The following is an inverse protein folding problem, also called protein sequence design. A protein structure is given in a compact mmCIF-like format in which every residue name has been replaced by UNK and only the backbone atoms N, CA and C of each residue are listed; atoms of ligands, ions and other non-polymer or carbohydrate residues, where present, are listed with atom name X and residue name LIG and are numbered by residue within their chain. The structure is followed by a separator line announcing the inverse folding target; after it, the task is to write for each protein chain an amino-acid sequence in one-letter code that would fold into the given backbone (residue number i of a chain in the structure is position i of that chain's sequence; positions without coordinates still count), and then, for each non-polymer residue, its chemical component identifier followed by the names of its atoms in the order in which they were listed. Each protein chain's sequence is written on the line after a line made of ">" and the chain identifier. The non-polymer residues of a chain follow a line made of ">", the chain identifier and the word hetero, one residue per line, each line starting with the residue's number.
data_IF_565123107614
#
_entry.id   IF_565123107614
#
_cell.length_a   1.000
_cell.length_b   1.000
_cell.length_c   1.000
_cell.angle_alpha   90.00
_cell.angle_beta   90.00
_cell.angle_gamma   90.00
#
_symmetry.space_group_name_H-M   'P 1'
#
loop_
_entity.id
_entity.type
_entity.pdbx_description
1 polymer ?
#
# COMPACT_ATOMS: atom_id res chain seq x y z
N UNK A 1 -52.14 18.08 -47.79
CA UNK A 1 -51.92 18.13 -46.71
C UNK A 1 -50.39 17.52 -46.82
N UNK A 2 -49.38 17.79 -46.89
CA UNK A 2 -47.60 17.11 -47.09
C UNK A 2 -47.38 16.85 -45.47
N UNK A 3 -47.15 15.88 -44.76
CA UNK A 3 -46.08 15.06 -44.37
C UNK A 3 -45.55 13.72 -44.10
N UNK A 4 -44.53 13.06 -44.43
CA UNK A 4 -44.37 11.80 -44.21
C UNK A 4 -43.46 11.36 -42.90
N UNK A 5 -43.72 10.44 -42.22
CA UNK A 5 -42.10 9.78 -42.03
C UNK A 5 -41.36 10.32 -40.33
N UNK A 6 -41.27 9.47 -38.91
CA UNK A 6 -40.51 8.39 -38.98
C UNK A 6 -40.57 7.89 -37.67
N UNK A 7 -40.39 6.69 -37.32
CA UNK A 7 -39.91 5.64 -36.49
C UNK A 7 -38.14 6.25 -35.41
N UNK A 8 -38.24 6.60 -34.31
CA UNK A 8 -36.84 6.57 -33.80
C UNK A 8 -36.76 6.59 -32.65
N UNK A 9 -36.49 4.99 -32.53
CA UNK A 9 -36.16 3.76 -31.20
C UNK A 9 -34.87 4.66 -31.06
N UNK A 10 -34.81 5.53 -29.70
CA UNK A 10 -33.54 5.74 -28.95
C UNK A 10 -32.34 4.60 -28.50
N UNK A 11 -31.64 4.38 -29.33
CA UNK A 11 -30.81 3.10 -29.13
C UNK A 11 -29.37 4.33 -28.44
N UNK A 12 -29.34 4.90 -27.68
CA UNK A 12 -28.42 5.49 -26.70
C UNK A 12 -26.74 4.49 -26.57
N UNK A 13 -26.30 4.64 -27.90
CA UNK A 13 -25.00 4.14 -28.50
C UNK A 13 -24.04 4.73 -27.54
N UNK A 14 -23.19 4.11 -26.56
CA UNK A 14 -21.60 4.47 -26.83
C UNK A 14 -21.10 5.93 -26.17
N UNK A 15 -20.64 5.74 -25.67
CA UNK A 15 -19.32 6.07 -24.69
C UNK A 15 -18.78 4.91 -23.44
N UNK A 16 -18.29 4.17 -24.15
CA UNK A 16 -17.14 3.41 -23.59
C UNK A 16 -15.94 3.83 -23.76
N UNK A 17 -15.68 5.04 -22.76
CA UNK A 17 -14.38 5.37 -22.60
C UNK A 17 -13.73 4.49 -22.21
N UNK A 18 -13.01 3.53 -23.43
CA UNK A 18 -11.85 2.81 -22.70
C UNK A 18 -10.74 3.94 -22.71
N UNK A 19 -10.46 3.56 -21.13
CA UNK A 19 -9.34 4.17 -20.59
C UNK A 19 -7.86 2.97 -20.92
N UNK A 20 -8.10 3.17 -22.02
CA UNK A 20 -6.39 2.90 -22.57
C UNK A 20 -5.35 3.84 -22.16
N UNK A 21 -5.07 3.37 -21.14
CA UNK A 21 -3.66 3.77 -20.57
C UNK A 21 -3.10 3.12 -21.04
N UNK A 22 -2.39 3.27 -22.38
CA UNK A 22 -1.38 2.93 -22.71
C UNK A 22 -0.64 2.80 -21.97
N UNK A 23 0.52 1.91 -21.18
CA UNK A 23 1.50 1.68 -20.45
C UNK A 23 2.81 2.01 -21.71
N UNK A 24 3.13 3.18 -21.30
CA UNK A 24 4.34 3.41 -22.26
C UNK A 24 5.14 2.34 -21.52
N UNK A 25 5.62 1.71 -23.16
CA UNK A 25 6.74 0.41 -22.78
C UNK A 25 7.65 1.01 -21.59
N UNK A 26 8.08 0.76 -20.63
CA UNK A 26 8.96 0.30 -19.54
C UNK A 26 9.17 -1.18 -19.81
N UNK A 27 10.11 -1.65 -20.93
CA UNK A 27 10.59 -3.32 -21.27
C UNK A 27 10.89 -3.82 -19.50
N UNK A 28 10.30 -4.40 -18.89
CA UNK A 28 10.27 -4.99 -17.39
C UNK A 28 10.40 -6.77 -17.27
N UNK A 29 11.15 -7.71 -17.89
CA UNK A 29 11.28 -8.63 -18.17
C UNK A 29 11.05 -9.94 -16.56
N UNK A 30 10.91 -8.58 -15.43
CA UNK A 30 10.58 -9.23 -14.15
C UNK A 30 9.10 -8.83 -13.57
N UNK A 31 8.37 -8.05 -14.51
CA UNK A 31 6.77 -8.25 -14.07
C UNK A 31 6.85 -7.12 -13.00
N UNK A 32 8.02 -6.07 -12.70
CA UNK A 32 7.74 -5.37 -11.47
C UNK A 32 7.30 -4.30 -12.36
N UNK A 33 6.87 -3.15 -11.34
CA UNK A 33 6.64 -1.71 -12.04
C UNK A 33 6.92 -0.40 -11.40
N UNK A 34 7.91 0.46 -10.80
CA UNK A 34 7.29 1.95 -10.41
C UNK A 34 6.35 2.41 -10.65
N UNK A 35 5.19 2.66 -9.77
CA UNK A 35 3.96 3.34 -10.13
C UNK A 35 4.49 5.05 -10.16
N UNK A 36 3.63 5.61 -10.98
CA UNK A 36 3.44 7.26 -10.75
C UNK A 36 2.63 7.61 -10.16
N UNK A 37 2.20 8.95 -10.19
CA UNK A 37 1.55 9.54 -9.34
C UNK A 37 0.02 8.92 -9.07
N UNK A 38 -0.35 8.89 -7.96
CA UNK A 38 -1.91 8.30 -7.73
C UNK A 38 -3.00 9.20 -7.82
N UNK A 39 -4.20 9.34 -7.51
CA UNK A 39 -5.22 9.96 -7.25
C UNK A 39 -5.74 8.95 -5.83
N UNK A 40 -5.78 9.85 -4.63
CA UNK A 40 -6.02 9.52 -3.90
C UNK A 40 -7.42 10.13 -2.96
N UNK A 41 -8.49 9.34 -2.70
CA UNK A 41 -10.03 9.86 -2.39
C UNK A 41 -9.85 9.40 -1.19
N UNK A 42 -10.36 10.48 -0.57
CA UNK A 42 -11.63 10.62 0.55
C UNK A 42 -10.42 10.90 1.89
N UNK A 43 -11.36 10.76 3.28
CA UNK A 43 -11.25 10.85 4.35
C UNK A 43 -12.52 10.21 5.20
N UNK A 44 -13.05 8.44 4.43
CA UNK A 44 -14.02 7.84 5.05
C UNK A 44 -13.93 7.58 6.25
N UNK A 45 -14.80 7.78 7.58
CA UNK A 45 -14.99 7.20 8.82
C UNK A 45 -15.62 6.19 8.79
N UNK A 46 -16.10 5.51 7.47
CA UNK A 46 -16.58 3.83 7.66
C UNK A 46 -15.77 3.02 6.43
N UNK A 47 -15.34 2.38 7.27
CA UNK A 47 -14.41 1.65 6.10
C UNK A 47 -15.18 0.55 5.42
N UNK A 48 -17.24 0.64 5.13
CA UNK A 48 -17.24 0.07 4.10
C UNK A 48 -17.73 1.11 2.55
N UNK A 49 -17.77 2.59 2.98
CA UNK A 49 -17.84 3.44 2.13
C UNK A 49 -16.63 3.64 1.43
N UNK A 50 -15.34 3.37 2.18
CA UNK A 50 -14.09 3.21 1.65
C UNK A 50 -13.66 1.43 0.75
N UNK A 51 -14.50 0.52 1.12
CA UNK A 51 -14.61 -0.63 0.37
C UNK A 51 -15.05 -0.42 -1.13
N UNK A 52 -16.54 -0.42 -0.96
CA UNK A 52 -17.76 0.27 -1.81
C UNK A 52 -17.32 0.53 -3.09
N UNK A 53 -16.46 2.22 -2.80
CA UNK A 53 -15.90 3.06 -3.33
C UNK A 53 -14.76 2.12 -4.42
N UNK A 54 -13.48 1.70 -3.84
CA UNK A 54 -12.90 0.70 -4.34
C UNK A 54 -13.10 -0.32 -5.19
N UNK A 55 -14.38 -1.22 -4.51
CA UNK A 55 -15.07 -2.00 -5.44
C UNK A 55 -15.54 -1.51 -6.77
N UNK A 56 -16.13 -0.53 -6.78
CA UNK A 56 -16.42 0.58 -7.87
C UNK A 56 -15.76 0.87 -9.09
N UNK A 57 -14.38 1.16 -8.59
CA UNK A 57 -13.36 1.15 -9.44
C UNK A 57 -12.85 0.22 -10.08
N UNK A 58 -12.80 -0.74 -9.00
CA UNK A 58 -11.95 -2.57 -9.98
C UNK A 58 -12.92 -3.15 -11.06
N UNK A 59 -14.38 -2.60 -10.33
CA UNK A 59 -15.26 -3.13 -11.65
C UNK A 59 -15.41 -2.36 -12.98
N UNK A 60 -14.29 -1.13 -13.36
CA UNK A 60 -14.37 -0.04 -14.26
C UNK A 60 -13.11 -0.57 -14.99
N UNK A 61 -12.31 -1.58 -13.84
CA UNK A 61 -10.78 -1.84 -13.96
C UNK A 61 -9.96 -0.71 -13.83
N UNK A 62 -10.60 -0.12 -13.10
CA UNK A 62 -9.16 0.62 -11.88
C UNK A 62 -8.47 0.37 -11.06
N UNK A 63 -7.24 -0.67 -11.15
CA UNK A 63 -6.84 -1.13 -9.43
C UNK A 63 -7.13 -0.11 -8.78
N UNK A 64 -7.68 0.01 -7.60
CA UNK A 64 -7.65 0.81 -6.53
C UNK A 64 -7.61 -0.09 -5.23
N UNK A 65 -7.01 0.66 -3.94
CA UNK A 65 -6.43 0.28 -2.84
C UNK A 65 -7.09 1.21 -1.75
N UNK A 66 -7.45 0.77 -0.82
CA UNK A 66 -7.85 1.13 0.68
C UNK A 66 -7.30 1.01 1.59
N UNK A 67 -6.45 1.82 2.49
CA UNK A 67 -5.82 1.85 3.76
C UNK A 67 -6.50 2.47 4.70
N UNK A 68 -6.08 1.84 6.31
CA UNK A 68 -6.47 3.00 7.15
C UNK A 68 -5.10 4.29 7.67
N UNK A 69 -5.41 4.98 7.65
CA UNK A 69 -4.72 6.54 7.98
C UNK A 69 -4.24 6.55 10.30
N UNK A 70 -3.78 7.06 10.43
CA UNK A 70 -2.79 6.59 12.01
C UNK A 70 -4.29 7.43 12.68
N UNK A 71 -5.11 8.84 11.86
CA UNK A 71 -6.18 8.96 12.55
C UNK A 71 -7.54 8.58 12.65
N UNK A 72 -7.38 7.10 12.43
CA UNK A 72 -8.17 6.35 11.99
C UNK A 72 -9.43 6.41 11.00
N UNK A 73 -9.18 7.70 10.19
CA UNK A 73 -10.05 7.44 8.81
C UNK A 73 -9.23 6.12 7.50
N UNK A 74 -10.13 5.83 6.89
CA UNK A 74 -9.78 5.65 5.52
C UNK A 74 -9.75 6.26 4.39
N UNK A 75 -8.68 6.05 3.48
CA UNK A 75 -8.54 6.68 2.12
C UNK A 75 -8.03 5.52 0.90
N UNK A 76 -8.72 6.16 -0.22
CA UNK A 76 -8.26 5.16 -1.23
C UNK A 76 -7.51 5.70 -2.16
N UNK A 77 -6.60 5.00 -2.32
CA UNK A 77 -5.75 5.80 -4.21
C UNK A 77 -5.93 4.46 -5.05
N UNK A 78 -6.00 5.07 -6.29
CA UNK A 78 -5.89 4.54 -7.36
C UNK A 78 -5.12 5.58 -8.46
N UNK A 79 -5.17 4.70 -9.53
CA UNK A 79 -4.57 5.18 -10.68
C UNK A 79 -2.93 4.88 -10.78
N UNK A 80 -2.00 5.02 -12.09
CA UNK A 80 -0.65 4.96 -11.91
C UNK A 80 -0.55 6.25 -13.16
N UNK A 81 -0.31 7.26 -13.13
CA UNK A 81 -0.13 8.50 -14.03
C UNK A 81 1.34 8.91 -14.36
N UNK A 82 1.52 9.11 -15.12
CA UNK A 82 3.27 9.79 -15.50
C UNK A 82 3.61 10.52 -15.10
N UNK A 83 2.78 11.51 -14.88
CA UNK A 83 2.51 12.88 -14.16
C UNK A 83 1.51 13.33 -13.59
N UNK A 84 1.76 14.34 -12.30
CA UNK A 84 0.78 15.21 -11.82
C UNK A 84 -0.36 15.60 -12.36
N UNK A 85 -0.13 16.53 -13.53
CA UNK A 85 -1.10 17.11 -14.52
C UNK A 85 -2.09 15.90 -15.31
N UNK A 86 -1.55 14.91 -15.89
CA UNK A 86 -2.24 13.61 -15.97
C UNK A 86 -2.98 13.18 -15.09
N UNK A 87 -2.29 12.76 -13.57
CA UNK A 87 -3.21 12.53 -12.64
C UNK A 87 -4.75 13.54 -12.42
N UNK A 88 -4.30 14.88 -12.49
CA UNK A 88 -5.48 16.12 -12.15
C UNK A 88 -6.36 15.62 -13.20
N UNK A 89 -5.97 16.04 -14.51
CA UNK A 89 -6.49 15.57 -15.77
C UNK A 89 -7.65 14.97 -15.44
N UNK A 90 -7.44 13.56 -15.36
CA UNK A 90 -8.40 12.67 -15.06
C UNK A 90 -8.95 12.72 -13.46
N UNK A 91 -8.71 13.22 -12.66
CA UNK A 91 -9.00 13.33 -11.31
C UNK A 91 -10.31 14.37 -11.10
N UNK A 92 -10.10 15.53 -12.19
CA UNK A 92 -11.49 16.73 -12.43
C UNK A 92 -12.22 16.26 -13.36
N UNK A 93 -11.95 15.25 -14.16
CA UNK A 93 -12.82 14.15 -15.02
C UNK A 93 -13.71 13.78 -14.20
N UNK A 94 -13.18 12.98 -13.46
CA UNK A 94 -13.83 11.74 -11.96
C UNK A 94 -14.82 12.80 -11.23
N UNK A 95 -14.42 14.15 -10.84
CA UNK A 95 -15.31 15.33 -9.89
C UNK A 95 -16.40 15.37 -10.85
N UNK A 96 -16.07 16.35 -11.98
CA UNK A 96 -17.02 16.75 -13.06
C UNK A 96 -18.11 15.31 -13.49
N UNK A 97 -17.60 14.42 -13.38
CA UNK A 97 -18.51 12.98 -13.62
C UNK A 97 -19.57 12.30 -11.93
N UNK A 98 -19.49 13.20 -11.21
CA UNK A 98 -19.44 13.02 -10.08
C UNK A 98 -19.44 11.79 -9.09
N UNK A 99 -18.07 10.78 -9.58
CA UNK A 99 -17.38 9.83 -8.95
C UNK A 99 -16.69 10.03 -7.76
N UNK A 100 -16.52 11.09 -7.58
CA UNK A 100 -15.77 11.80 -6.29
C UNK A 100 -15.81 13.18 -5.75
N UNK A 101 -15.77 13.76 -4.55
CA UNK A 101 -16.06 14.83 -4.38
C UNK A 101 -14.77 15.85 -4.12
N UNK A 102 -13.59 14.91 -3.67
CA UNK A 102 -12.61 15.58 -3.74
C UNK A 102 -11.56 14.75 -3.68
N UNK A 103 -10.14 15.33 -4.13
CA UNK A 103 -9.17 14.32 -4.44
C UNK A 103 -8.02 15.18 -3.65
N UNK A 104 -6.52 14.21 -3.96
CA UNK A 104 -5.34 14.67 -3.78
C UNK A 104 -4.55 13.58 -4.66
N UNK A 105 -3.96 14.32 -5.37
CA UNK A 105 -2.52 13.50 -6.36
C UNK A 105 -1.42 13.52 -5.37
N UNK A 106 -1.10 11.79 -4.91
CA UNK A 106 -0.30 11.40 -4.64
C UNK A 106 0.88 11.42 -5.15
N UNK A 107 2.19 11.58 -5.04
CA UNK A 107 3.53 11.41 -5.73
C UNK A 107 3.78 9.81 -5.33
N UNK A 108 4.69 9.21 -6.39
CA UNK A 108 4.69 8.41 -6.71
C UNK A 108 5.95 7.63 -5.10
N UNK A 109 6.29 8.65 -4.58
CA UNK A 109 7.29 8.74 -3.32
C UNK A 109 6.78 8.73 -2.12
N UNK A 110 5.57 9.53 -2.06
CA UNK A 110 4.76 9.57 -1.12
C UNK A 110 4.18 8.54 -0.06
N UNK A 111 4.54 8.33 1.08
CA UNK A 111 4.20 7.17 2.08
C UNK A 111 3.32 7.77 2.36
N UNK A 112 2.37 6.30 2.77
CA UNK A 112 0.88 6.51 3.01
C UNK A 112 0.96 6.91 4.37
N UNK A 113 1.83 6.58 4.92
CA UNK A 113 1.60 6.59 6.86
C UNK A 113 2.42 7.42 6.88
N UNK A 114 1.99 8.91 7.51
CA UNK A 114 3.01 9.83 7.99
C UNK A 114 3.90 8.90 9.05
N UNK A 115 5.00 9.80 9.48
CA UNK A 115 6.11 8.98 10.42
C UNK A 115 5.32 8.00 11.81
N UNK A 116 5.49 7.65 11.63
CA UNK A 116 5.38 6.45 12.45
C UNK A 116 6.43 7.46 13.50
N UNK A 117 5.27 8.32 14.76
CA UNK A 117 5.77 8.64 16.35
C UNK A 117 6.25 7.31 16.79
N UNK A 118 7.23 7.01 17.37
CA UNK A 118 7.53 6.08 18.06
C UNK A 118 6.22 5.19 18.64
N UNK A 119 6.30 3.55 18.53
CA UNK A 119 5.08 3.00 19.11
C UNK A 119 5.05 3.30 20.64
N UNK A 120 4.40 4.57 21.00
CA UNK A 120 3.79 4.88 22.42
C UNK A 120 2.77 3.57 22.40
N UNK A 121 2.46 2.43 23.13
CA UNK A 121 1.51 1.51 23.76
C UNK A 121 2.42 2.01 24.78
N UNK A 122 1.48 3.66 25.44
CA UNK A 122 1.28 3.54 26.70
C UNK A 122 -0.27 3.62 27.36
N UNK A 123 -0.81 2.55 27.63
CA UNK A 123 -1.76 2.33 28.62
C UNK A 123 -2.06 4.27 29.54
N UNK A 124 -2.84 5.02 28.92
CA UNK A 124 -3.51 6.08 29.69
C UNK A 124 -4.05 5.45 30.79
N UNK A 125 -3.57 5.83 32.06
CA UNK A 125 -4.92 6.05 33.06
C UNK A 125 -5.63 6.91 32.99
N UNK A 126 -6.95 6.56 33.82
CA UNK A 126 -7.98 7.44 33.35
C UNK A 126 -8.48 9.03 33.57
N UNK A 127 -7.64 9.43 34.46
CA UNK A 127 -7.48 10.33 35.20
C UNK A 127 -6.68 11.77 35.82
N UNK A 128 -5.86 12.31 34.88
CA UNK A 128 -5.19 13.12 34.64
C UNK A 128 -5.57 14.19 33.38
N UNK A 129 -6.29 15.47 33.49
CA UNK A 129 -6.20 16.45 32.94
C UNK A 129 -6.21 17.51 33.67
N UNK A 130 -4.72 17.71 33.93
CA UNK A 130 -3.86 19.19 34.39
C UNK A 130 -3.56 20.32 33.44
N UNK A 131 -4.57 21.31 33.78
CA UNK A 131 -4.15 22.65 32.82
C UNK A 131 -2.87 22.75 33.01
N UNK A 132 -2.32 24.23 32.12
CA UNK A 132 -1.11 24.33 31.87
C UNK A 132 -0.87 25.25 33.06
N UNK A 133 0.14 25.33 33.54
CA UNK A 133 0.70 27.26 34.35
C UNK A 133 1.31 27.60 33.41
N UNK A 134 1.49 29.23 33.47
CA UNK A 134 2.45 29.89 32.14
C UNK A 134 4.15 29.50 32.97
N UNK A 135 4.75 29.94 31.91
CA UNK A 135 6.31 30.29 32.51
C UNK A 135 6.94 31.52 31.04
N UNK A 136 6.88 32.47 31.67
CA UNK A 136 7.93 33.97 30.57
C UNK A 136 9.32 33.53 31.00
N UNK A 137 9.85 34.04 29.70
CA UNK A 137 11.61 33.19 29.55
C UNK A 137 12.59 34.45 30.22
N UNK A 138 13.36 33.59 30.77
CA UNK A 138 14.96 34.27 30.49
C UNK A 138 16.03 33.27 30.23
N UNK A 139 17.40 32.62 29.76
CA UNK A 139 18.25 33.95 28.96
C UNK A 139 19.62 33.60 29.84
N UNK A 140 20.53 33.03 28.92
CA UNK A 140 21.88 33.38 28.81
C UNK A 140 22.41 32.22 27.64
N UNK A 141 23.53 33.26 26.87
CA UNK A 141 24.28 32.81 26.30
C UNK A 141 25.43 32.46 26.70
N UNK A 142 25.76 30.78 25.60
CA UNK A 142 27.61 30.36 25.76
C UNK A 142 27.89 29.55 24.68
N UNK A 143 29.01 29.95 23.98
CA UNK A 143 30.19 29.48 23.40
C UNK A 143 30.02 28.16 22.80
N UNK A 144 30.46 28.10 21.46
CA UNK A 144 30.47 27.53 20.62
C UNK A 144 31.61 26.57 20.76
N UNK A 145 31.24 25.32 20.42
CA UNK A 145 31.92 23.95 20.43
C UNK A 145 31.67 23.38 19.21
N UNK A 146 32.59 23.24 18.49
CA UNK A 146 32.38 22.43 16.81
C UNK A 146 32.00 21.01 17.46
N UNK A 147 30.26 20.89 17.04
CA UNK A 147 29.97 19.43 17.33
C UNK A 147 29.95 18.81 15.75
N UNK A 148 30.78 18.13 15.48
CA UNK A 148 31.19 16.62 14.26
C UNK A 148 29.61 16.42 14.07
N UNK A 149 28.97 17.05 12.86
CA UNK A 149 27.36 16.97 12.33
C UNK A 149 27.61 15.45 11.92
N UNK A 150 27.71 14.25 12.83
CA UNK A 150 27.29 13.11 12.09
C UNK A 150 25.87 13.02 11.75
N UNK A 151 25.43 12.45 10.24
CA UNK A 151 24.43 12.64 10.05
C UNK A 151 23.45 11.62 10.44
N UNK A 152 22.30 12.28 10.97
CA UNK A 152 21.44 11.55 11.24
C UNK A 152 20.85 10.15 10.53
N UNK A 153 21.24 8.99 11.59
CA UNK A 153 21.31 7.72 11.01
C UNK A 153 19.62 7.28 10.82
N UNK A 154 19.01 8.13 12.16
CA UNK A 154 17.20 8.32 11.78
C UNK A 154 16.70 8.40 9.84
N UNK A 155 17.75 9.79 10.13
CA UNK A 155 16.73 10.60 8.51
C UNK A 155 16.75 9.38 7.25
N UNK A 156 17.49 8.47 7.22
CA UNK A 156 18.06 7.54 5.99
C UNK A 156 17.00 6.29 6.17
N UNK A 157 16.72 5.95 7.57
CA UNK A 157 15.47 4.97 7.40
C UNK A 157 13.93 5.56 7.19
N UNK A 158 13.84 6.72 7.65
CA UNK A 158 12.62 7.50 6.78
C UNK A 158 12.36 7.06 5.82
N UNK A 159 12.96 7.31 4.87
CA UNK A 159 13.18 7.14 3.43
C UNK A 159 13.40 6.00 2.60
N UNK A 160 13.63 4.73 3.45
CA UNK A 160 14.19 3.32 3.48
C UNK A 160 12.44 2.89 2.94
N UNK A 161 11.77 2.36 1.31
CA UNK A 161 10.57 2.06 1.20
C UNK A 161 10.40 0.77 1.84
N UNK A 162 11.68 -0.03 1.77
CA UNK A 162 11.60 -1.96 2.47
C UNK A 162 11.54 -1.53 4.06
N UNK A 163 11.68 -0.38 4.74
CA UNK A 163 10.89 -0.17 6.04
C UNK A 163 9.58 0.44 6.31
N UNK A 164 9.39 1.32 4.86
CA UNK A 164 8.01 2.05 5.16
C UNK A 164 6.82 0.57 4.78
N UNK A 165 6.92 -0.25 3.85
CA UNK A 165 6.38 -1.42 3.35
C UNK A 165 6.09 -2.43 4.84
N UNK A 166 7.11 -2.70 5.51
CA UNK A 166 7.41 -3.70 6.85
C UNK A 166 6.12 -2.88 7.57
N UNK A 167 6.64 -2.12 7.91
CA UNK A 167 5.21 -0.98 8.88
C UNK A 167 4.22 -0.97 8.13
N UNK A 168 4.13 -0.85 6.99
CA UNK A 168 2.64 -0.95 5.93
C UNK A 168 2.11 -2.28 6.44
N UNK A 169 2.47 -3.37 6.75
CA UNK A 169 2.34 -4.51 6.52
C UNK A 169 1.97 -5.24 7.47
N UNK A 170 2.16 -4.37 8.90
CA UNK A 170 1.65 -4.34 10.39
C UNK A 170 0.33 -3.88 10.13
N UNK A 171 0.03 -3.04 9.78
CA UNK A 171 -1.72 -2.26 9.29
C UNK A 171 -2.27 -3.40 9.06
N UNK A 172 -2.02 -4.51 8.04
CA UNK A 172 -2.85 -5.24 7.93
C UNK A 172 -3.39 -6.71 8.83
N UNK A 173 -2.40 -6.43 10.05
CA UNK A 173 -2.95 -7.88 10.92
C UNK A 173 -4.40 -7.46 11.46
N UNK A 174 -4.77 -8.82 11.75
CA UNK A 174 -6.66 -8.97 11.88
C UNK A 174 -7.41 -8.95 10.48
N UNK A 175 -7.01 -8.83 9.21
CA UNK A 175 -7.83 -8.68 8.38
C UNK A 175 -7.95 -10.47 7.72
N UNK A 176 -9.13 -11.10 7.98
CA UNK A 176 -9.30 -12.25 7.41
C UNK A 176 -8.92 -12.68 6.02
N UNK A 177 -8.24 -14.10 6.38
CA UNK A 177 -7.80 -14.77 4.84
C UNK A 177 -8.99 -15.33 3.64
N UNK A 178 -8.30 -15.20 2.84
CA UNK A 178 -9.57 -15.76 1.53
C UNK A 178 -8.90 -15.55 0.38
N UNK A 179 -9.13 -16.70 0.53
CA UNK A 179 -8.75 -17.12 -1.36
C UNK A 179 -8.93 -16.70 -2.46
N UNK A 180 -7.97 -16.41 -3.16
CA UNK A 180 -8.03 -15.78 -4.18
C UNK A 180 -8.31 -14.43 -4.04
N UNK A 181 -8.61 -13.77 -2.83
CA UNK A 181 -8.67 -12.21 -1.87
C UNK A 181 -8.08 -11.19 -1.97
N UNK A 182 -7.88 -10.10 -2.77
CA UNK A 182 -7.46 -8.96 -2.58
C UNK A 182 -7.78 -7.92 -1.98
N UNK A 183 -8.94 -7.68 -1.15
CA UNK A 183 -9.24 -6.61 -0.57
C UNK A 183 -9.64 -6.96 1.05
N UNK A 184 -9.37 -5.65 2.05
CA UNK A 184 -9.80 -5.53 3.56
C UNK A 184 -10.66 -6.03 4.24
N UNK A 185 -12.16 -6.19 2.83
CA UNK A 185 -13.49 -5.84 4.09
C UNK A 185 -13.67 -7.70 4.01
N UNK A 186 -13.36 -8.51 1.96
CA UNK A 186 -13.53 -9.23 2.31
C UNK A 186 -12.79 -10.42 2.40
N UNK A 187 -11.28 -10.03 2.64
CA UNK A 187 -9.97 -10.64 3.13
C UNK A 187 -9.47 -10.76 1.81
N UNK A 188 -7.89 -11.20 1.95
CA UNK A 188 -6.96 -11.43 0.92
C UNK A 188 -6.02 -12.42 1.11
N UNK A 189 -5.74 -13.16 0.17
CA UNK A 189 -4.54 -14.58 0.09
C UNK A 189 -3.56 -14.00 0.28
N UNK A 190 -2.31 -14.81 0.45
CA UNK A 190 -0.75 -14.28 0.78
C UNK A 190 -0.87 -13.20 -0.10
N UNK A 191 -0.65 -13.46 -1.25
CA UNK A 191 0.01 -12.87 -2.63
C UNK A 191 -0.44 -11.52 -2.82
N UNK A 192 -2.33 -11.43 -2.72
CA UNK A 192 -3.09 -10.59 -3.22
C UNK A 192 -2.76 -9.23 -1.65
N UNK A 193 -2.82 -9.69 -0.59
CA UNK A 193 -1.81 -8.83 0.68
C UNK A 193 -0.58 -8.57 0.09
N UNK A 194 0.13 -9.05 -0.09
CA UNK A 194 1.49 -8.10 -0.04
C UNK A 194 1.69 -7.50 -1.28
N UNK A 195 1.01 -7.74 -2.59
CA UNK A 195 0.61 -6.55 -3.76
C UNK A 195 0.08 -5.25 -3.11
N UNK A 196 -1.15 -5.76 -2.54
CA UNK A 196 -1.57 -4.67 -1.80
C UNK A 196 -0.65 -3.18 -0.91
N UNK A 197 0.06 -3.83 -0.50
CA UNK A 197 1.00 -3.12 0.40
C UNK A 197 2.08 -2.45 -0.34
N UNK A 198 2.38 -3.36 -1.61
CA UNK A 198 3.37 -2.99 -2.31
C UNK A 198 3.32 -2.10 -3.64
N UNK A 199 1.85 -1.79 -3.85
CA UNK A 199 1.11 -0.75 -4.55
C UNK A 199 0.76 0.25 -3.57
N UNK A 200 0.88 0.43 -2.76
CA UNK A 200 0.69 1.44 -1.23
C UNK A 200 1.98 2.10 -1.49
N UNK A 201 3.24 1.41 -1.18
CA UNK A 201 4.63 1.56 -1.71
C UNK A 201 4.93 1.89 -3.38
N UNK A 202 3.94 1.98 -3.86
CA UNK A 202 4.34 2.80 -5.39
C UNK A 202 5.23 1.84 -6.13
N UNK A 203 4.73 0.67 -5.76
CA UNK A 203 5.50 -0.79 -6.73
C UNK A 203 4.39 -1.47 -7.01
N UNK A 204 4.41 -1.83 -7.91
CA UNK A 204 3.58 -3.19 -9.02
C UNK A 204 3.75 -4.32 -8.73
N UNK A 205 3.81 -5.52 -8.31
CA UNK A 205 4.44 -6.67 -8.58
C UNK A 205 3.26 -7.90 -8.85
N UNK A 206 3.95 -8.50 -9.38
CA UNK A 206 3.14 -9.56 -9.78
C UNK A 206 1.29 -10.28 -8.89
N UNK A 207 0.64 -11.00 -9.29
CA UNK A 207 -0.55 -11.35 -8.46
C UNK A 207 -0.38 -12.72 -7.78
N UNK A 208 0.61 -13.23 -8.28
CA UNK A 208 1.03 -15.19 -7.84
C UNK A 208 2.32 -14.80 -7.02
N UNK A 209 2.02 -15.48 -6.17
CA UNK A 209 3.65 -15.77 -5.02
C UNK A 209 4.13 -16.57 -6.12
N UNK A 210 4.36 -17.58 -6.34
CA UNK A 210 5.25 -17.81 -7.79
C UNK A 210 5.77 -16.95 -8.99
N UNK A 211 5.02 -15.89 -9.21
CA UNK A 211 5.82 -14.67 -9.75
C UNK A 211 6.17 -13.76 -9.36
N UNK A 212 5.86 -13.93 -8.22
CA UNK A 212 6.61 -12.30 -6.83
C UNK A 212 8.30 -13.39 -6.97
N UNK A 213 8.32 -14.22 -6.43
CA UNK A 213 9.24 -14.89 -6.24
C UNK A 213 10.40 -15.48 -8.07
N UNK A 214 9.68 -15.32 -9.07
CA UNK A 214 10.42 -15.17 -9.96
C UNK A 214 10.76 -13.66 -10.37
N UNK A 215 10.32 -12.63 -10.08
CA UNK A 215 10.20 -11.47 -9.80
C UNK A 215 11.54 -10.84 -8.58
N UNK A 216 12.44 -9.71 -9.13
CA UNK A 216 13.14 -9.06 -7.80
C UNK A 216 14.54 -9.61 -7.63
N UNK A 217 15.46 -9.16 -6.98
CA UNK A 217 16.70 -9.24 -6.66
C UNK A 217 16.55 -10.77 -5.59
N UNK A 218 17.58 -11.48 -5.54
CA UNK A 218 17.63 -12.79 -4.36
C UNK A 218 18.16 -12.37 -3.12
N UNK A 219 17.34 -12.29 -1.99
CA UNK A 219 18.41 -11.98 -1.03
C UNK A 219 18.28 -13.44 -0.24
N UNK A 220 19.54 -13.65 0.31
CA UNK A 220 20.13 -14.67 1.66
C UNK A 220 19.29 -14.34 2.75
N UNK A 221 18.80 -15.31 3.78
CA UNK A 221 18.37 -15.29 4.71
C UNK A 221 19.26 -14.46 6.02
N UNK A 222 20.60 -14.29 6.25
CA UNK A 222 20.90 -13.79 6.82
C UNK A 222 21.27 -12.08 6.46
N UNK A 223 20.81 -11.94 4.87
CA UNK A 223 21.13 -10.58 4.92
C UNK A 223 19.49 -9.63 4.32
N UNK A 224 18.46 -10.38 5.47
CA UNK A 224 16.90 -9.77 5.26
C UNK A 224 16.84 -8.63 5.92
N UNK A 225 16.31 -7.88 4.68
CA UNK A 225 16.33 -6.27 5.63
C UNK A 225 14.42 -6.15 5.86
N UNK A 226 13.96 -5.34 6.25
CA UNK A 226 12.79 -4.83 6.37
C UNK A 226 11.97 -4.32 5.08
N UNK A 227 10.82 -5.79 4.73
CA UNK A 227 9.85 -5.36 3.48
C UNK A 227 10.82 -6.19 2.38
N UNK A 228 11.77 -6.87 2.91
CA UNK A 228 12.15 -8.18 1.93
C UNK A 228 10.73 -9.17 1.80
N UNK A 229 10.29 -9.69 0.79
CA UNK A 229 9.87 -10.67 0.36
C UNK A 229 9.76 -12.25 1.06
N UNK A 230 9.68 -12.68 1.94
CA UNK A 230 9.72 -14.43 2.55
C UNK A 230 8.87 -15.28 1.42
N UNK A 231 9.62 -16.10 0.98
CA UNK A 231 9.12 -17.66 0.38
C UNK A 231 8.88 -18.97 0.79
N UNK A 232 8.05 -19.57 1.19
CA UNK A 232 7.90 -20.88 1.21
C UNK A 232 7.36 -22.08 0.25
N UNK A 233 7.63 -23.35 0.41
CA UNK A 233 7.24 -23.88 -0.88
C UNK A 233 8.12 -25.11 -0.60
N UNK A 234 8.05 -26.66 -1.40
CA UNK A 234 8.63 -27.65 -1.48
C UNK A 234 9.99 -27.41 -2.00
N UNK A 235 9.92 -25.89 -3.35
CA UNK A 235 11.30 -25.98 -3.98
C UNK A 235 10.96 -24.37 -4.97
N UNK A 236 11.52 -23.76 -5.58
CA UNK A 236 11.89 -23.11 -6.35
C UNK A 236 10.67 -22.47 -7.06
N UNK A 237 10.39 -23.97 -7.63
CA UNK A 237 8.99 -24.25 -8.48
C UNK A 237 7.82 -24.55 -8.37
N UNK A 238 8.08 -25.05 -6.84
CA UNK A 238 6.92 -25.15 -5.97
C UNK A 238 6.26 -24.19 -4.85
N UNK A 239 6.94 -22.55 -4.82
CA UNK A 239 6.55 -21.92 -4.38
C UNK A 239 4.52 -21.89 -4.10
N UNK A 240 4.27 -21.79 -3.08
CA UNK A 240 2.56 -21.80 -2.01
C UNK A 240 2.34 -20.54 -1.34
N UNK A 241 3.45 -20.09 -0.71
CA UNK A 241 3.25 -19.14 0.63
C UNK A 241 4.35 -18.07 0.28
N UNK A 242 3.84 -17.15 1.15
CA UNK A 242 4.63 -15.13 0.85
C UNK A 242 4.33 -14.87 1.85
N UNK A 243 5.09 -13.41 2.56
CA UNK A 243 4.74 -12.67 3.56
C UNK A 243 5.79 -11.74 3.42
N UNK A 244 5.63 -10.44 4.09
CA UNK A 244 6.96 -9.60 4.02
C UNK A 244 7.59 -9.44 5.71
N UNK A 245 9.14 -9.45 5.37
CA UNK A 245 9.96 -9.65 6.49
C UNK A 245 9.42 -7.92 7.05
N UNK A 246 9.39 -7.95 8.95
CA UNK A 246 8.87 -7.20 9.41
C UNK A 246 10.28 -6.76 10.77
N UNK A 247 11.74 -7.75 10.09
CA UNK A 247 12.95 -7.42 11.12
C UNK A 247 13.18 -9.00 12.37
N UNK A 248 13.79 -9.08 12.80
CA UNK A 248 13.98 -9.70 14.19
C UNK A 248 13.57 -11.01 13.85
N UNK A 249 13.09 -11.96 12.29
CA UNK A 249 13.44 -12.98 12.10
C UNK A 249 11.74 -13.01 11.79
N UNK A 250 11.02 -12.34 11.75
CA UNK A 250 9.37 -12.13 11.74
C UNK A 250 9.05 -11.59 10.61
N UNK A 251 7.97 -11.98 10.14
CA UNK A 251 7.08 -11.89 9.04
C UNK A 251 5.57 -11.38 9.10
N UNK A 252 4.93 -10.50 8.27
CA UNK A 252 3.52 -10.46 8.18
C UNK A 252 3.15 -11.72 7.14
N UNK A 253 2.12 -12.18 7.03
CA UNK A 253 1.53 -12.59 5.90
C UNK A 253 0.23 -13.08 6.17
N UNK A 254 -0.92 -13.27 5.08
CA UNK A 254 -1.91 -14.35 5.16
C UNK A 254 -2.27 -15.39 5.46
N UNK A 255 -2.19 -16.52 6.72
CA UNK A 255 -2.19 -17.62 6.66
C UNK A 255 -2.99 -18.78 5.78
N UNK A 256 -3.53 -18.59 5.91
CA UNK A 256 -4.93 -19.52 5.12
C UNK A 256 -6.63 -19.38 5.82
N UNK A 257 -6.83 -19.98 5.09
CA UNK A 257 -8.49 -19.75 5.18
C UNK A 257 -8.93 -20.32 7.28
N UNK A 258 -9.88 -19.50 7.33
CA UNK A 258 -10.21 -19.42 9.03
C UNK A 258 -9.00 -18.65 9.56
N UNK A 259 -8.22 -18.21 9.14
CA UNK A 259 -7.00 -17.51 10.38
C UNK A 259 -6.43 -15.82 9.35
N UNK A 260 -6.40 -15.24 10.32
CA UNK A 260 -6.17 -13.85 9.96
C UNK A 260 -5.01 -13.08 9.38
N UNK A 261 -4.20 -12.22 8.68
CA UNK A 261 -3.33 -11.72 8.59
C UNK A 261 -2.91 -11.73 10.11
N UNK A 262 -1.73 -12.02 10.33
CA UNK A 262 -0.82 -11.99 11.64
C UNK A 262 0.80 -12.06 11.52
N UNK A 263 1.15 -12.02 12.13
CA UNK A 263 2.84 -11.97 12.28
C UNK A 263 3.20 -13.29 12.77
N UNK A 264 4.22 -13.91 12.45
CA UNK A 264 4.77 -15.02 12.62
C UNK A 264 6.25 -15.06 12.59
N UNK A 265 6.98 -15.62 12.76
CA UNK A 265 8.21 -16.50 13.30
C UNK A 265 9.16 -17.11 12.23
N UNK A 266 9.90 -17.23 11.31
CA UNK A 266 10.50 -17.58 10.27
C UNK A 266 10.71 -18.63 10.97
N UNK A 267 11.05 -18.51 12.44
CA UNK A 267 12.26 -19.82 12.93
C UNK A 267 11.10 -20.84 13.32
N UNK A 268 9.70 -20.37 13.43
CA UNK A 268 8.64 -21.90 13.83
C UNK A 268 8.88 -22.47 12.96
N UNK A 269 8.81 -23.96 13.53
CA UNK A 269 9.38 -25.28 12.71
C UNK A 269 8.72 -25.42 11.32
N UNK A 270 7.80 -25.34 10.87
CA UNK A 270 6.74 -24.96 10.18
C UNK A 270 7.27 -24.41 9.16
N UNK A 271 7.56 -23.17 8.63
CA UNK A 271 8.01 -21.78 8.17
C UNK A 271 9.74 -22.31 7.50
N UNK A 272 10.36 -22.71 8.65
CA UNK A 272 12.09 -23.00 8.98
C UNK A 272 12.00 -23.75 8.10
N UNK A 273 11.29 -25.18 8.06
CA UNK A 273 11.39 -26.41 6.87
C UNK A 273 10.90 -25.68 5.59
N UNK A 274 9.77 -24.92 5.25
CA UNK A 274 9.80 -24.71 4.13
C UNK A 274 9.35 -22.92 3.37
N UNK A 275 10.82 -22.40 3.95
CA UNK A 275 11.50 -21.48 3.25
C UNK A 275 12.60 -21.60 2.46
N UNK A 276 12.08 -21.09 1.09
CA UNK A 276 12.79 -21.75 0.08
C UNK A 276 14.06 -20.22 -0.38
N UNK A 277 13.28 -18.96 -0.29
CA UNK A 277 14.32 -17.79 -0.20
C UNK A 277 13.75 -16.66 -0.22
N UNK A 278 14.36 -15.71 -0.23
CA UNK A 278 14.33 -14.12 -0.60
C UNK A 278 14.05 -13.35 -1.40
N UNK A 279 13.49 -12.49 -1.57
CA UNK A 279 13.03 -11.50 -2.72
C UNK A 279 13.47 -9.93 -2.32
N UNK A 280 14.17 -8.85 -2.62
CA UNK A 280 14.01 -7.69 -3.03
C UNK A 280 13.55 -6.84 -3.72
N UNK A 281 12.47 -5.78 -3.50
CA UNK A 281 11.85 -4.87 -4.66
C UNK A 281 12.31 -3.91 -4.50
N UNK A 282 12.96 -3.20 -3.35
CA UNK A 282 12.99 -1.76 -2.92
C UNK A 282 14.65 -1.49 -3.18
N UNK A 283 15.24 -0.61 -4.55
CA UNK A 283 16.71 -0.34 -4.61
C UNK A 283 16.65 1.20 -4.11
#
# INVERSE_FOLDING_TARGET
>A
MFTFLRTMIFALCGAALLLSVNPALSSNTSGIRRLGYAIQMGAFADVKNAERFSATLQKKGIEAFYFRKDNGIYAVRFGDFPSKEKARVVAAKLVADRLIDGFYIAPPNEVVFADAKKPGWQKLPPDEIRLPQDRNPAGTKGTAGSVDKQPNRQTHREHDMGFIAARTAERFVGIPYRWGGDNVVEGMDCSGFVRAVYNLCGVSIPRTSREQFKAGDSVTRNTLLDGDLVFFGSSDDKINHVGIYVGKGKFVHAPRRGEDIRITSIEDTYFEKRFVGARRYFQ
#
